data_IF_962506838408
#
_entry.id   IF_962506838408
#
_cell.length_a   1.000
_cell.length_b   1.000
_cell.length_c   1.000
_cell.angle_alpha   90.00
_cell.angle_beta   90.00
_cell.angle_gamma   90.00
#
_symmetry.space_group_name_H-M   'P 1'
#
loop_
_entity.id
_entity.type
_entity.pdbx_description
1 polymer ?
#
# COMPACT_ATOMS: atom_id res chain seq x y z
N UNK A 1 1.15 -52.86 23.58
CA UNK A 1 0.38 -54.57 23.88
C UNK A 1 -1.13 -54.10 23.56
N UNK A 2 -1.52 -54.99 22.82
CA UNK A 2 -3.19 -55.04 22.20
C UNK A 2 -3.94 -54.13 22.21
N UNK A 3 -4.52 -53.80 20.87
CA UNK A 3 -5.20 -54.30 19.99
C UNK A 3 -6.68 -54.87 20.27
N UNK A 4 -7.06 -55.06 19.30
CA UNK A 4 -8.69 -55.65 18.88
C UNK A 4 -9.58 -54.31 18.65
N UNK A 5 -10.90 -53.95 18.09
CA UNK A 5 -11.19 -54.81 16.69
C UNK A 5 -12.62 -53.68 16.50
N UNK A 6 -12.61 -53.44 14.92
CA UNK A 6 -12.29 -54.17 14.01
C UNK A 6 -13.91 -54.56 13.64
N UNK A 7 -14.72 -53.66 12.65
CA UNK A 7 -15.96 -54.02 11.71
C UNK A 7 -16.57 -53.04 11.09
N UNK A 8 -17.32 -52.80 9.76
CA UNK A 8 -17.07 -54.06 8.20
C UNK A 8 -16.78 -53.14 7.40
N UNK A 9 -16.76 -54.45 5.89
CA UNK A 9 -16.98 -53.65 4.36
C UNK A 9 -18.30 -53.97 4.27
N UNK A 10 -18.81 -53.46 3.09
CA UNK A 10 -19.72 -53.75 2.15
C UNK A 10 -19.91 -53.00 0.76
N UNK A 11 -19.41 -53.42 -0.45
CA UNK A 11 -19.22 -53.28 -1.78
C UNK A 11 -20.95 -52.96 -2.28
N UNK A 12 -20.51 -52.21 -2.98
CA UNK A 12 -21.93 -51.75 -3.94
C UNK A 12 -22.06 -51.33 -5.21
N UNK A 13 -21.18 -52.24 -6.37
CA UNK A 13 -21.43 -51.96 -7.93
C UNK A 13 -21.73 -51.03 -8.40
N UNK A 14 -20.46 -51.01 -9.71
CA UNK A 14 -20.66 -49.91 -11.01
C UNK A 14 -21.79 -50.91 -12.30
N UNK A 15 -22.33 -49.89 -12.83
CA UNK A 15 -23.36 -50.18 -14.02
C UNK A 15 -22.50 -49.63 -15.22
N UNK A 16 -21.92 -50.11 -16.34
CA UNK A 16 -21.24 -49.53 -17.88
C UNK A 16 -22.46 -49.76 -18.23
N UNK A 17 -22.36 -48.87 -19.06
CA UNK A 17 -22.93 -48.62 -21.07
C UNK A 17 -22.06 -48.38 -21.66
N UNK A 18 -22.58 -48.97 -22.99
CA UNK A 18 -21.77 -49.30 -24.39
C UNK A 18 -22.11 -48.40 -25.45
N UNK A 19 -21.35 -48.52 -26.15
CA UNK A 19 -22.16 -48.46 -27.82
C UNK A 19 -22.36 -47.37 -28.71
N UNK A 20 -22.66 -46.51 -29.89
CA UNK A 20 -21.38 -47.57 -31.24
C UNK A 20 -20.86 -46.47 -31.57
N UNK A 21 -19.72 -47.08 -32.12
CA UNK A 21 -19.38 -47.76 -33.56
C UNK A 21 -19.99 -47.15 -34.77
N UNK A 22 -19.04 -46.32 -35.75
CA UNK A 22 -18.91 -46.89 -36.82
C UNK A 22 -17.68 -45.66 -37.20
N UNK A 23 -16.90 -45.57 -38.38
CA UNK A 23 -16.19 -46.91 -39.26
C UNK A 23 -15.85 -46.10 -40.66
N UNK A 24 -15.02 -46.83 -41.14
CA UNK A 24 -14.28 -46.43 -42.31
C UNK A 24 -13.67 -44.94 -42.45
N UNK A 25 -12.77 -44.51 -43.07
CA UNK A 25 -11.72 -45.39 -44.06
C UNK A 25 -10.89 -44.38 -45.01
N UNK A 26 -9.64 -45.54 -45.22
CA UNK A 26 -9.08 -44.77 -46.37
C UNK A 26 -8.13 -43.29 -46.70
N UNK A 27 -7.13 -43.33 -46.22
CA UNK A 27 -5.58 -43.44 -47.28
C UNK A 27 -5.45 -42.32 -48.38
N UNK A 28 -4.72 -41.48 -48.50
CA UNK A 28 -3.74 -41.01 -49.46
C UNK A 28 -2.35 -39.89 -48.57
N UNK A 29 -1.63 -39.39 -48.96
CA UNK A 29 -0.33 -40.16 -49.90
C UNK A 29 0.39 -38.84 -50.65
N UNK A 30 1.52 -38.83 -50.76
CA UNK A 30 2.39 -37.18 -51.11
C UNK A 30 2.84 -36.55 -50.02
N UNK A 31 4.28 -36.16 -49.69
CA UNK A 31 5.37 -35.62 -51.28
C UNK A 31 4.77 -34.51 -51.61
N UNK A 32 5.71 -33.34 -52.19
CA UNK A 32 7.88 -33.68 -51.76
C UNK A 32 8.37 -32.86 -51.69
N UNK A 33 9.61 -32.85 -51.58
CA UNK A 33 10.65 -31.54 -52.00
C UNK A 33 10.58 -30.49 -52.02
N UNK A 34 11.04 -29.36 -51.47
CA UNK A 34 12.55 -29.05 -50.91
C UNK A 34 13.56 -28.60 -50.96
N UNK A 35 14.75 -28.04 -50.53
CA UNK A 35 16.16 -27.09 -51.12
C UNK A 35 16.01 -25.27 -51.05
N UNK A 36 16.24 -25.06 -50.38
CA UNK A 36 17.72 -24.14 -49.55
C UNK A 36 18.58 -23.99 -50.81
N UNK A 37 19.47 -22.65 -50.54
CA UNK A 37 19.85 -21.80 -50.02
C UNK A 37 20.05 -20.19 -50.66
N UNK A 38 20.13 -18.88 -50.17
CA UNK A 38 21.03 -17.56 -50.53
C UNK A 38 21.66 -17.21 -49.68
N UNK A 39 22.06 -16.38 -49.92
CA UNK A 39 23.43 -15.31 -49.38
C UNK A 39 23.80 -14.01 -49.57
N UNK A 40 24.72 -12.91 -48.89
CA UNK A 40 25.08 -11.98 -48.94
C UNK A 40 24.44 -10.71 -48.10
N UNK A 41 25.17 -9.94 -47.39
CA UNK A 41 26.31 -9.12 -46.96
C UNK A 41 26.73 -7.93 -47.23
N UNK A 42 27.39 -6.87 -46.68
CA UNK A 42 27.54 -5.84 -46.68
C UNK A 42 26.70 -4.48 -46.01
N UNK A 43 26.77 -3.67 -45.67
CA UNK A 43 27.99 -3.00 -44.61
C UNK A 43 28.30 -1.36 -45.36
N UNK A 44 28.35 -0.57 -44.51
CA UNK A 44 28.75 1.05 -44.40
C UNK A 44 28.54 1.75 -43.47
N UNK A 45 28.75 3.14 -42.88
CA UNK A 45 30.54 3.37 -42.56
C UNK A 45 30.94 4.49 -42.49
N UNK A 46 29.92 5.68 -41.90
CA UNK A 46 30.28 7.13 -42.52
C UNK A 46 30.04 7.80 -40.72
N UNK A 47 30.28 9.23 -40.28
CA UNK A 47 31.38 9.59 -39.65
C UNK A 47 31.66 11.11 -39.77
N UNK A 48 30.92 11.33 -38.57
CA UNK A 48 32.04 12.88 -37.44
C UNK A 48 31.66 14.01 -38.08
N UNK A 49 32.44 14.96 -37.50
CA UNK A 49 32.49 16.47 -37.31
C UNK A 49 31.82 17.75 -37.92
N UNK A 50 31.83 18.72 -37.48
CA UNK A 50 31.14 20.07 -37.48
C UNK A 50 32.74 21.11 -37.82
N UNK A 51 31.83 22.27 -38.13
CA UNK A 51 32.39 23.53 -37.12
C UNK A 51 31.05 24.20 -36.63
N UNK A 52 31.15 25.53 -36.55
CA UNK A 52 30.74 26.79 -36.38
C UNK A 52 31.62 28.07 -36.81
N UNK A 53 31.41 29.31 -37.03
CA UNK A 53 30.60 30.31 -36.39
C UNK A 53 30.03 31.39 -37.41
N UNK A 54 29.41 32.14 -36.75
CA UNK A 54 28.97 33.74 -36.93
C UNK A 54 28.12 34.28 -37.49
N UNK A 55 27.78 35.98 -37.39
CA UNK A 55 27.68 37.04 -38.09
C UNK A 55 26.01 37.45 -38.31
N UNK A 56 25.47 38.16 -37.54
CA UNK A 56 24.60 39.32 -37.49
C UNK A 56 24.58 40.07 -38.95
N UNK A 57 24.11 40.72 -39.72
CA UNK A 57 23.86 41.95 -38.84
C UNK A 57 21.69 42.38 -39.63
N UNK A 58 22.03 44.03 -40.21
CA UNK A 58 20.97 44.85 -39.26
C UNK A 58 19.95 45.61 -39.55
N UNK A 59 19.00 46.35 -38.70
CA UNK A 59 18.46 47.97 -39.46
C UNK A 59 18.40 48.95 -39.04
N UNK A 60 18.34 50.25 -39.06
CA UNK A 60 18.66 51.45 -38.46
C UNK A 60 17.52 52.62 -39.56
N UNK A 61 17.75 54.03 -39.24
CA UNK A 61 18.04 55.01 -38.12
C UNK A 61 17.37 54.97 -37.15
N UNK A 62 17.56 56.63 -36.20
CA UNK A 62 18.78 57.58 -36.68
C UNK A 62 18.17 58.37 -35.05
N UNK A 63 19.20 59.70 -35.49
CA UNK A 63 19.56 60.19 -34.02
C UNK A 63 19.57 62.20 -34.64
N UNK A 64 18.75 62.98 -34.08
CA UNK A 64 20.11 64.48 -33.57
C UNK A 64 19.10 64.98 -32.77
N UNK A 65 19.52 66.40 -32.37
CA UNK A 65 19.43 67.16 -31.23
C UNK A 65 19.05 68.05 -30.70
N UNK A 66 18.90 68.82 -29.59
CA UNK A 66 18.89 70.39 -29.40
C UNK A 66 20.16 70.47 -27.93
N UNK A 67 20.50 70.89 -27.92
CA UNK A 67 21.27 71.61 -26.47
C UNK A 67 20.34 72.96 -25.83
N UNK A 68 20.07 73.15 -24.78
CA UNK A 68 20.55 74.67 -23.98
C UNK A 68 20.66 74.15 -22.27
N UNK A 69 21.06 75.61 -22.22
CA UNK A 69 21.95 75.73 -21.33
C UNK A 69 21.88 76.56 -20.27
N UNK A 70 22.49 76.34 -18.80
CA UNK A 70 22.62 77.56 -17.48
C UNK A 70 21.38 77.80 -17.00
N UNK A 71 21.34 77.84 -15.53
CA UNK A 71 21.49 78.60 -14.16
C UNK A 71 21.36 77.65 -13.26
N UNK A 72 22.07 78.21 -12.22
CA UNK A 72 21.89 77.75 -10.96
C UNK A 72 20.96 78.72 -10.09
N UNK A 73 20.35 77.96 -8.91
CA UNK A 73 19.88 78.70 -7.88
C UNK A 73 19.94 77.36 -6.60
N UNK A 74 20.43 77.64 -5.41
CA UNK A 74 20.38 76.77 -4.42
C UNK A 74 19.32 75.28 -3.98
N UNK A 75 19.64 74.79 -3.12
CA UNK A 75 18.82 73.52 -2.58
C UNK A 75 17.77 74.33 -1.86
N UNK A 76 16.67 73.45 -1.83
CA UNK A 76 16.25 72.51 0.06
C UNK A 76 16.54 71.33 0.02
N UNK A 77 16.62 70.62 1.45
CA UNK A 77 16.97 68.98 0.97
C UNK A 77 15.96 68.40 1.35
N UNK A 78 15.75 67.53 0.14
CA UNK A 78 14.60 66.46 0.51
C UNK A 78 15.20 65.46 0.66
N UNK A 79 14.91 65.02 2.15
CA UNK A 79 14.80 63.83 2.87
C UNK A 79 14.20 62.64 2.01
N UNK A 80 14.87 61.96 1.53
CA UNK A 80 14.68 60.96 0.67
C UNK A 80 14.02 59.41 1.82
N UNK A 81 12.85 58.90 1.87
CA UNK A 81 12.26 57.92 2.44
C UNK A 81 13.49 56.45 2.87
N UNK A 82 13.71 56.54 3.87
CA UNK A 82 14.84 55.64 4.06
C UNK A 82 13.60 54.42 4.03
N UNK A 83 14.34 53.39 2.87
CA UNK A 83 13.44 52.28 2.74
C UNK A 83 14.51 51.52 4.24
N UNK A 84 13.50 51.70 5.06
CA UNK A 84 14.24 50.34 6.32
C UNK A 84 13.52 49.29 6.18
N UNK A 85 14.45 48.41 5.70
CA UNK A 85 14.79 46.72 5.20
C UNK A 85 14.10 46.38 6.89
N UNK A 86 13.38 46.13 6.77
CA UNK A 86 12.48 45.86 7.93
C UNK A 86 12.97 44.54 8.39
N UNK A 87 14.16 44.26 9.33
CA UNK A 87 14.80 43.00 9.31
C UNK A 87 13.66 42.17 10.18
N UNK A 88 13.61 41.29 10.05
CA UNK A 88 12.41 40.34 10.36
C UNK A 88 13.13 39.82 11.99
N UNK A 89 12.10 40.20 13.45
CA UNK A 89 12.49 39.98 13.96
C UNK A 89 13.33 38.67 14.45
N UNK A 90 14.61 38.12 14.97
CA UNK A 90 15.03 37.18 15.46
C UNK A 90 14.06 35.82 16.26
N UNK A 91 13.57 37.34 17.24
CA UNK A 91 12.72 36.08 18.89
C UNK A 91 11.33 35.72 17.65
N UNK A 92 10.83 36.34 16.58
CA UNK A 92 9.76 35.54 16.04
C UNK A 92 10.05 34.82 14.92
N UNK A 93 11.32 34.25 14.38
CA UNK A 93 12.00 33.30 13.84
C UNK A 93 12.20 31.76 14.96
N UNK A 94 12.75 32.65 16.12
CA UNK A 94 13.08 31.62 17.34
C UNK A 94 11.19 30.84 18.02
N UNK A 95 9.98 31.87 18.04
CA UNK A 95 9.33 31.05 17.86
C UNK A 95 8.79 30.60 16.82
N UNK A 96 8.25 31.03 16.20
CA UNK A 96 8.26 30.06 14.44
C UNK A 96 8.85 27.76 14.56
N UNK A 97 10.17 28.04 14.60
CA UNK A 97 10.76 27.24 15.04
C UNK A 97 10.46 26.63 16.32
N UNK A 98 10.23 26.46 17.50
CA UNK A 98 9.90 26.08 18.47
C UNK A 98 8.08 25.05 18.08
N UNK A 99 7.11 26.12 17.59
CA UNK A 99 6.06 25.46 17.05
C UNK A 99 5.80 24.34 16.11
N UNK A 100 7.30 24.47 15.53
CA UNK A 100 7.08 22.76 14.32
C UNK A 100 8.04 22.17 14.95
N UNK A 101 8.96 21.98 16.54
CA UNK A 101 9.90 21.59 16.88
C UNK A 101 9.61 20.08 17.08
N UNK A 102 8.28 19.69 17.55
CA UNK A 102 7.70 18.14 17.74
C UNK A 102 7.26 17.65 16.72
N UNK A 103 6.83 17.95 15.80
CA UNK A 103 6.69 17.39 14.31
C UNK A 103 8.48 17.19 13.99
N UNK A 104 9.12 18.12 13.86
CA UNK A 104 10.41 17.96 13.25
C UNK A 104 11.63 16.54 14.32
N UNK A 105 10.84 16.13 15.75
CA UNK A 105 11.06 15.44 16.38
C UNK A 105 11.18 14.47 15.97
N UNK A 106 9.55 14.04 15.19
CA UNK A 106 8.62 13.06 15.41
C UNK A 106 9.28 12.62 13.93
N UNK A 107 9.61 13.38 12.90
CA UNK A 107 9.93 13.16 11.67
C UNK A 107 11.22 12.66 11.91
N UNK A 108 12.42 13.09 13.10
CA UNK A 108 13.82 12.56 13.03
C UNK A 108 13.52 11.01 13.53
N UNK A 109 13.17 10.56 14.53
CA UNK A 109 12.74 9.41 15.21
C UNK A 109 11.73 8.78 14.19
N UNK A 110 10.88 8.95 13.52
CA UNK A 110 10.67 8.12 12.14
C UNK A 110 12.09 7.88 11.32
N UNK A 111 12.72 8.31 10.89
CA UNK A 111 13.86 8.19 9.85
C UNK A 111 15.11 7.62 10.76
N UNK A 112 15.11 7.13 11.62
CA UNK A 112 16.23 6.77 12.20
C UNK A 112 15.09 5.09 12.48
N UNK A 113 14.26 5.30 12.79
CA UNK A 113 13.48 3.70 13.04
C UNK A 113 12.89 2.87 11.89
N UNK A 114 12.72 4.00 10.80
CA UNK A 114 12.90 3.06 9.48
C UNK A 114 14.19 2.66 8.50
N UNK A 115 15.11 3.78 8.85
CA UNK A 115 16.32 3.46 9.01
C UNK A 115 17.02 1.88 9.61
N UNK A 116 16.40 1.23 10.90
CA UNK A 116 16.97 0.15 11.70
C UNK A 116 15.73 -1.04 11.50
N UNK A 117 14.58 -0.95 11.24
CA UNK A 117 13.06 -1.48 10.59
C UNK A 117 12.38 -0.80 10.22
N UNK A 118 12.22 -1.26 8.74
CA UNK A 118 10.87 -1.02 8.02
C UNK A 118 9.72 -1.58 8.28
N UNK A 119 9.35 -2.73 8.98
CA UNK A 119 8.20 -3.47 9.29
C UNK A 119 7.95 -3.49 10.74
N UNK A 120 7.98 -2.21 11.15
CA UNK A 120 7.00 -1.87 12.61
C UNK A 120 6.15 -0.92 11.95
N UNK A 121 5.28 -1.10 12.50
CA UNK A 121 3.44 -0.36 12.67
C UNK A 121 3.37 1.07 13.11
N UNK A 122 4.72 1.23 14.26
CA UNK A 122 5.04 2.21 15.05
C UNK A 122 5.64 3.47 14.30
N UNK A 123 6.01 3.00 12.90
CA UNK A 123 6.13 4.04 11.70
C UNK A 123 5.57 4.58 11.15
N UNK A 124 4.16 3.53 11.42
CA UNK A 124 3.20 4.31 10.65
C UNK A 124 2.84 5.43 11.10
N UNK A 125 2.68 5.39 12.58
CA UNK A 125 1.82 6.38 14.01
C UNK A 125 2.64 7.34 14.09
N UNK A 126 4.39 7.41 14.23
CA UNK A 126 4.99 8.30 14.36
C UNK A 126 5.22 9.46 13.19
N UNK A 127 4.97 8.74 12.00
CA UNK A 127 4.48 9.72 10.40
C UNK A 127 3.63 10.13 10.46
N UNK A 128 2.51 9.61 10.87
CA UNK A 128 1.16 10.50 11.41
C UNK A 128 0.84 11.39 11.64
N UNK A 129 1.54 11.36 13.51
CA UNK A 129 1.67 12.20 14.37
C UNK A 129 2.72 13.11 13.85
N UNK A 130 4.01 12.63 13.14
CA UNK A 130 4.76 13.89 12.69
C UNK A 130 4.12 15.03 11.84
N UNK A 131 3.35 14.59 10.86
CA UNK A 131 2.67 15.20 9.59
C UNK A 131 1.02 15.67 10.59
N UNK A 132 0.75 15.07 11.65
CA UNK A 132 -0.41 15.72 12.30
C UNK A 132 -0.23 17.57 12.95
N UNK A 133 1.24 17.25 13.65
CA UNK A 133 1.61 18.19 14.36
C UNK A 133 2.28 19.27 13.27
N UNK A 134 2.64 19.24 12.21
CA UNK A 134 3.06 19.83 11.32
C UNK A 134 1.67 20.52 10.36
N UNK A 135 0.39 19.84 10.34
CA UNK A 135 -0.54 20.59 10.40
C UNK A 135 -1.07 21.69 11.09
N UNK A 136 -1.10 21.01 12.45
CA UNK A 136 -1.67 21.60 13.74
C UNK A 136 -1.09 23.00 13.52
N UNK A 137 0.93 22.89 13.59
CA UNK A 137 1.47 23.93 13.54
C UNK A 137 1.75 24.83 12.67
N UNK A 138 1.01 24.68 11.41
CA UNK A 138 0.32 25.65 10.38
C UNK A 138 -0.76 26.15 10.39
N UNK A 139 -1.49 25.72 10.85
CA UNK A 139 -3.07 25.80 11.14
C UNK A 139 -2.95 27.19 12.31
N UNK A 140 -2.45 26.65 13.38
CA UNK A 140 -1.81 27.80 14.30
C UNK A 140 -0.98 28.86 13.64
N UNK A 141 -0.05 28.81 13.08
CA UNK A 141 0.80 30.15 12.35
C UNK A 141 -0.36 30.92 11.66
N UNK A 142 -1.42 30.14 11.12
CA UNK A 142 -2.43 30.55 9.93
C UNK A 142 -3.56 31.36 10.39
N UNK A 143 -3.98 30.91 11.67
CA UNK A 143 -4.80 31.50 12.49
C UNK A 143 -4.21 32.69 13.26
N UNK A 144 -2.80 32.87 13.81
CA UNK A 144 -2.27 33.82 14.17
C UNK A 144 -2.02 34.56 13.56
N UNK A 145 -1.86 35.13 12.35
CA UNK A 145 -1.57 35.38 11.50
C UNK A 145 -2.91 36.73 11.21
N UNK A 146 -3.63 36.80 11.56
CA UNK A 146 -5.18 37.36 11.41
C UNK A 146 -5.33 37.70 10.37
N UNK A 147 -4.65 37.29 9.05
CA UNK A 147 -4.97 37.50 7.53
C UNK A 147 -6.47 37.05 7.48
N UNK A 148 -7.02 37.84 6.27
CA UNK A 148 -8.28 37.41 5.34
C UNK A 148 -7.81 36.37 4.76
N UNK A 149 -6.80 35.55 4.53
CA UNK A 149 -5.66 34.54 3.23
C UNK A 149 -5.95 33.58 4.92
N UNK A 150 -5.54 33.76 5.87
CA UNK A 150 -5.78 33.09 6.78
C UNK A 150 -7.06 31.93 7.24
N UNK A 151 -8.42 32.83 7.44
CA UNK A 151 -9.69 32.83 7.67
C UNK A 151 -10.16 31.88 6.26
N UNK A 152 -9.79 32.45 5.06
CA UNK A 152 -10.47 31.75 3.97
C UNK A 152 -9.60 30.22 3.78
N UNK A 153 -8.66 30.36 3.95
CA UNK A 153 -7.17 28.81 3.57
C UNK A 153 -8.30 27.99 5.05
N UNK A 154 -8.64 28.39 6.22
CA UNK A 154 -9.49 27.51 7.62
C UNK A 154 -10.43 26.60 6.58
N UNK A 155 -11.58 27.91 6.20
CA UNK A 155 -13.18 27.37 5.67
C UNK A 155 -12.76 26.79 4.70
N UNK A 156 -11.38 26.84 3.80
CA UNK A 156 -11.19 26.14 2.34
C UNK A 156 -11.00 24.58 2.97
N UNK A 157 -10.14 24.78 4.40
CA UNK A 157 -9.49 22.96 5.01
C UNK A 157 -10.94 22.34 5.36
N UNK A 158 -11.83 23.07 6.37
CA UNK A 158 -12.96 22.54 6.75
C UNK A 158 -14.08 21.98 5.56
N UNK A 159 -14.63 22.75 4.31
CA UNK A 159 -14.97 22.38 3.14
C UNK A 159 -14.51 21.23 2.50
N UNK A 160 -13.26 21.43 2.32
CA UNK A 160 -12.22 20.17 1.60
C UNK A 160 -12.42 18.74 2.83
N UNK A 161 -12.62 18.89 3.82
CA UNK A 161 -12.81 17.75 4.87
C UNK A 161 -14.10 17.34 4.66
N UNK A 162 -14.94 18.27 4.18
CA UNK A 162 -16.44 17.41 4.86
C UNK A 162 -17.11 17.06 3.00
N UNK A 163 -16.26 17.78 1.96
CA UNK A 163 -16.23 17.32 0.60
C UNK A 163 -15.20 15.82 0.52
N UNK A 164 -14.25 15.58 1.22
CA UNK A 164 -13.65 14.27 1.12
C UNK A 164 -14.22 13.32 2.07
N UNK A 165 -15.12 13.67 3.29
CA UNK A 165 -15.61 12.76 3.80
C UNK A 165 -16.95 12.27 3.28
N UNK A 166 -17.88 13.01 2.28
CA UNK A 166 -18.61 12.62 1.45
C UNK A 166 -18.24 12.07 -0.23
N UNK A 167 -16.82 12.38 -0.45
CA UNK A 167 -16.55 11.44 -1.72
C UNK A 167 -16.25 10.11 -0.95
N UNK A 168 -15.45 9.96 0.12
CA UNK A 168 -14.87 8.58 0.80
C UNK A 168 -16.63 7.77 1.07
N UNK A 169 -17.32 7.84 1.55
CA UNK A 169 -18.46 7.52 1.87
C UNK A 169 -19.22 6.87 -0.09
N UNK A 170 -19.51 7.70 -0.27
CA UNK A 170 -20.01 7.28 -1.78
C UNK A 170 -19.00 6.47 -2.38
N UNK A 171 -18.01 6.41 -2.40
CA UNK A 171 -16.84 5.58 -3.00
C UNK A 171 -16.81 4.20 -1.93
N UNK A 172 -17.14 4.30 -0.88
CA UNK A 172 -17.24 2.76 -0.23
C UNK A 172 -18.54 2.16 -0.09
N UNK A 173 -19.65 2.88 -0.84
CA UNK A 173 -21.21 2.69 -0.87
C UNK A 173 -21.27 1.61 -2.39
N UNK A 174 -20.67 2.26 -2.84
CA UNK A 174 -19.95 1.77 -4.37
C UNK A 174 -19.48 0.60 -4.16
N UNK A 175 -18.20 0.49 -3.40
CA UNK A 175 -17.44 -0.69 -3.77
C UNK A 175 -18.22 -1.69 -2.90
N UNK A 176 -19.00 -1.72 -1.77
CA UNK A 176 -19.85 -2.86 -1.21
C UNK A 176 -21.01 -3.48 -2.15
N UNK A 177 -21.60 -2.50 -2.60
CA UNK A 177 -22.23 -2.95 -3.74
C UNK A 177 -21.79 -3.71 -4.88
N UNK A 178 -20.35 -3.45 -5.41
CA UNK A 178 -19.55 -4.04 -5.99
C UNK A 178 -19.24 -5.40 -5.91
N UNK A 179 -18.87 -5.64 -4.55
CA UNK A 179 -18.19 -6.56 -3.78
C UNK A 179 -19.54 -7.62 -3.96
N UNK A 180 -20.64 -7.04 -3.31
CA UNK A 180 -21.67 -7.40 -3.39
C UNK A 180 -22.61 -8.39 -4.34
N UNK A 181 -22.26 -7.39 -5.69
CA UNK A 181 -22.69 -8.21 -6.93
C UNK A 181 -22.05 -9.03 -7.36
N UNK A 182 -20.32 -9.45 -7.16
CA UNK A 182 -19.51 -10.39 -7.76
C UNK A 182 -19.17 -11.06 -6.98
N UNK A 183 -18.76 -11.05 -5.51
CA UNK A 183 -18.36 -12.22 -4.79
C UNK A 183 -19.40 -11.94 -3.81
N UNK A 184 -20.44 -12.31 -3.81
CA UNK A 184 -21.34 -12.54 -3.07
C UNK A 184 -21.86 -11.67 -1.72
N UNK A 185 -22.95 -12.62 -0.86
CA UNK A 185 -22.58 -11.89 0.52
C UNK A 185 -21.95 -13.28 1.82
N UNK A 186 -21.30 -12.80 1.83
CA UNK A 186 -20.25 -12.75 3.36
C UNK A 186 -20.24 -11.65 4.04
N UNK A 187 -19.41 -11.93 5.28
CA UNK A 187 -19.05 -10.49 5.78
C UNK A 187 -18.28 -10.30 5.82
N UNK A 188 -17.50 -10.77 5.30
CA UNK A 188 -15.71 -10.03 4.57
C UNK A 188 -16.03 -9.32 3.58
N UNK A 189 -16.72 -9.33 2.85
CA UNK A 189 -17.51 -9.02 1.71
C UNK A 189 -18.28 -7.19 1.89
N UNK A 190 -18.59 -7.35 3.42
CA UNK A 190 -19.44 -6.22 3.65
C UNK A 190 -18.97 -5.14 4.35
N UNK A 191 -17.60 -5.29 4.65
CA UNK A 191 -16.62 -4.46 5.20
C UNK A 191 -16.98 -2.76 4.66
N UNK A 192 -16.19 -2.65 3.16
CA UNK A 192 -16.57 -1.24 2.43
C UNK A 192 -18.11 -0.91 2.89
N UNK A 193 -19.15 -1.63 2.90
CA UNK A 193 -20.61 -1.39 2.85
C UNK A 193 -21.20 -0.90 4.75
N UNK A 194 -20.28 -1.62 5.52
CA UNK A 194 -20.36 -1.10 6.55
C UNK A 194 -19.71 0.01 7.41
N UNK A 195 -18.99 -0.10 6.42
CA UNK A 195 -17.72 1.40 6.54
C UNK A 195 -18.20 2.81 6.28
N UNK A 196 -19.16 2.67 4.97
CA UNK A 196 -19.81 3.84 4.74
C UNK A 196 -21.38 4.02 5.48
N UNK A 197 -21.92 3.12 6.01
CA UNK A 197 -23.18 2.63 7.23
C UNK A 197 -22.43 3.74 8.00
N UNK A 198 -21.51 3.69 8.79
CA UNK A 198 -21.04 3.78 10.17
C UNK A 198 -20.68 4.98 9.76
N UNK A 199 -20.00 6.15 9.05
CA UNK A 199 -19.64 6.83 8.65
C UNK A 199 -21.00 7.82 8.82
N UNK A 200 -21.96 7.64 7.76
CA UNK A 200 -23.31 8.07 7.81
C UNK A 200 -23.97 8.14 9.44
N UNK A 201 -23.69 7.14 9.99
CA UNK A 201 -24.30 7.05 11.38
C UNK A 201 -23.59 8.26 12.20
N UNK A 202 -22.21 7.79 12.32
CA UNK A 202 -21.61 8.93 13.03
C UNK A 202 -21.59 10.33 12.82
N UNK A 203 -22.13 10.98 11.64
CA UNK A 203 -22.26 12.06 11.07
C UNK A 203 -23.68 12.74 11.71
N UNK A 204 -24.66 11.63 11.71
CA UNK A 204 -26.04 11.90 11.97
C UNK A 204 -26.15 11.75 13.28
N UNK A 205 -25.17 11.24 14.28
CA UNK A 205 -25.64 11.39 15.44
C UNK A 205 -24.67 12.59 15.90
N UNK A 206 -23.94 13.40 15.54
CA UNK A 206 -22.85 14.35 15.62
C UNK A 206 -24.13 15.83 15.53
N UNK A 207 -24.90 15.47 14.32
CA UNK A 207 -25.83 16.59 13.80
C UNK A 207 -27.10 16.67 15.23
N UNK A 208 -27.09 15.53 15.43
CA UNK A 208 -28.81 14.91 16.27
C UNK A 208 -28.14 15.82 17.63
N UNK A 209 -26.87 15.45 18.25
CA UNK A 209 -26.51 16.01 19.16
C UNK A 209 -26.09 17.40 19.57
N UNK A 210 -25.92 18.30 18.48
CA UNK A 210 -25.79 19.72 18.62
C UNK A 210 -26.76 20.45 18.34
N UNK A 211 -28.54 19.73 17.74
CA UNK A 211 -29.89 20.07 17.24
C UNK A 211 -30.79 20.25 18.22
N UNK A 212 -30.10 18.72 19.10
CA UNK A 212 -31.47 18.27 20.42
C UNK A 212 -30.84 18.92 21.36
N UNK A 213 -29.75 19.01 21.53
CA UNK A 213 -28.56 19.34 22.70
C UNK A 213 -29.08 19.20 23.92
N UNK A 214 -29.57 17.66 24.27
CA UNK A 214 -29.30 16.82 25.31
C UNK A 214 -27.61 16.16 25.74
N UNK A 215 -27.71 16.25 27.36
CA UNK A 215 -26.31 16.13 27.59
C UNK A 215 -26.13 14.80 26.99
N UNK A 216 -27.12 13.86 27.30
CA UNK A 216 -26.83 12.24 26.86
C UNK A 216 -25.88 12.27 25.62
N UNK A 217 -26.53 12.51 24.71
CA UNK A 217 -26.62 12.64 23.19
C UNK A 217 -25.17 13.45 22.79
N UNK A 218 -25.29 14.35 23.56
CA UNK A 218 -23.83 14.91 23.49
C UNK A 218 -22.68 14.24 23.94
N UNK A 219 -22.59 13.46 24.82
CA UNK A 219 -21.58 12.73 25.74
C UNK A 219 -21.42 11.35 24.49
N UNK A 220 -22.18 10.68 24.49
CA UNK A 220 -22.36 9.70 23.40
C UNK A 220 -21.99 9.90 22.08
N UNK A 221 -22.06 11.02 21.43
CA UNK A 221 -21.91 12.03 20.18
C UNK A 221 -20.21 12.33 20.30
N UNK A 222 -19.73 12.50 21.44
CA UNK A 222 -18.21 12.87 21.88
C UNK A 222 -17.29 11.33 21.64
N UNK A 223 -17.88 10.60 22.49
CA UNK A 223 -17.23 9.10 22.62
C UNK A 223 -17.37 8.44 21.46
N UNK A 224 -18.07 8.68 20.73
CA UNK A 224 -18.33 7.79 19.34
C UNK A 224 -17.65 8.54 18.07
N UNK A 225 -17.25 9.69 18.16
CA UNK A 225 -16.64 10.56 17.27
C UNK A 225 -15.40 11.05 17.85
N UNK A 226 -14.87 10.40 18.97
CA UNK A 226 -13.60 10.27 19.32
C UNK A 226 -13.29 8.86 18.83
N UNK A 227 -13.91 7.81 18.84
CA UNK A 227 -13.45 6.90 18.52
C UNK A 227 -13.52 6.97 17.03
N UNK A 228 -14.35 7.03 16.17
CA UNK A 228 -14.19 7.68 14.94
C UNK A 228 -13.11 7.96 14.07
N UNK A 229 -12.38 9.03 15.08
CA UNK A 229 -11.39 9.85 14.45
C UNK A 229 -9.92 9.22 14.47
N UNK A 230 -10.12 8.51 16.03
CA UNK A 230 -9.04 7.09 16.39
C UNK A 230 -8.70 6.37 15.26
N UNK A 231 -10.00 5.57 14.99
CA UNK A 231 -9.68 4.78 14.10
C UNK A 231 -9.71 5.36 12.77
N UNK A 232 -10.10 6.22 12.00
CA UNK A 232 -9.59 6.82 10.98
C UNK A 232 -7.84 7.35 10.67
N UNK A 233 -7.50 7.99 11.94
CA UNK A 233 -6.34 8.76 12.18
C UNK A 233 -5.24 7.28 11.64
N UNK A 234 -5.86 5.82 12.35
CA UNK A 234 -4.58 4.69 12.39
C UNK A 234 -5.04 3.98 11.41
N UNK A 235 -6.37 3.98 10.25
CA UNK A 235 -6.44 3.38 9.20
C UNK A 235 -5.49 4.41 8.39
N UNK A 236 -5.94 5.84 8.25
CA UNK A 236 -4.50 6.59 7.25
C UNK A 236 -3.59 6.38 7.26
N UNK A 237 -2.92 6.17 8.52
CA UNK A 237 -1.14 5.88 8.53
C UNK A 237 -1.24 4.33 8.49
N UNK A 238 -2.48 3.40 8.27
CA UNK A 238 -1.85 2.09 7.49
C UNK A 238 -1.91 2.40 6.05
N UNK A 239 -2.72 3.07 5.11
CA UNK A 239 -2.75 3.18 3.99
C UNK A 239 -1.69 3.84 3.41
N UNK A 240 -0.92 4.96 4.15
CA UNK A 240 -0.82 5.70 3.96
C UNK A 240 1.41 5.08 4.19
N UNK A 241 1.36 4.34 4.94
CA UNK A 241 2.29 3.82 5.23
C UNK A 241 2.59 1.93 4.44
N UNK A 242 1.49 1.87 3.98
CA UNK A 242 1.68 0.58 3.34
C UNK A 242 1.82 1.20 2.21
N UNK A 243 1.42 2.37 1.40
CA UNK A 243 1.87 2.68 0.25
C UNK A 243 3.49 3.45 -0.11
N UNK A 244 4.21 3.79 0.84
CA UNK A 244 5.38 3.43 1.16
C UNK A 244 6.13 2.64 1.12
N UNK A 245 5.89 1.72 2.30
CA UNK A 245 5.97 0.26 1.93
C UNK A 245 6.80 -0.55 0.49
N UNK A 246 5.31 0.24 0.29
CA UNK A 246 4.98 -0.84 -1.18
C UNK A 246 6.44 -0.27 -2.84
N UNK A 247 6.60 1.17 -1.69
CA UNK A 247 7.67 1.86 -2.81
C UNK A 247 9.28 1.54 -2.83
N UNK A 248 9.12 0.58 -1.30
CA UNK A 248 10.79 0.61 -0.99
C UNK A 248 11.88 -0.55 -2.03
N UNK A 249 12.39 -0.17 -2.80
CA UNK A 249 13.05 -1.04 -3.59
C UNK A 249 13.91 -2.02 -2.21
N UNK A 250 13.83 -3.36 -2.75
CA UNK A 250 15.19 -4.66 -2.46
C UNK A 250 15.82 -4.25 -2.87
N UNK A 251 16.89 -3.76 -1.69
CA UNK A 251 18.33 -3.47 -1.24
C UNK A 251 19.04 -4.39 -1.39
N UNK A 252 18.94 -5.34 -0.60
CA UNK A 252 19.97 -6.81 -0.75
C UNK A 252 20.09 -8.09 -1.11
N UNK A 253 20.84 -8.78 -1.79
CA UNK A 253 20.98 -9.76 -2.11
C UNK A 253 20.11 -10.87 -0.94
N UNK A 254 19.35 -11.29 -1.61
CA UNK A 254 18.29 -12.73 -1.28
C UNK A 254 18.70 -13.97 -1.35
N UNK A 255 18.65 -14.88 -0.70
CA UNK A 255 19.04 -16.43 -0.67
C UNK A 255 17.36 -17.45 -1.44
N UNK A 256 16.53 -16.68 -0.67
CA UNK A 256 14.81 -17.45 -1.11
C UNK A 256 14.27 -16.20 -1.64
N UNK A 257 13.09 -16.87 -2.28
CA UNK A 257 11.90 -16.30 -2.89
C UNK A 257 10.30 -16.86 -2.20
N UNK A 258 9.84 -16.31 -1.43
CA UNK A 258 8.55 -16.95 -0.72
C UNK A 258 6.99 -16.65 -1.08
N UNK A 259 6.81 -17.48 -1.74
CA UNK A 259 5.61 -16.93 -2.31
C UNK A 259 4.29 -17.26 -1.43
N UNK A 260 3.67 -16.24 -1.31
CA UNK A 260 2.35 -16.86 -0.34
C UNK A 260 0.99 -17.68 -0.93
N UNK A 261 -0.10 -17.98 -0.62
CA UNK A 261 -0.61 -18.48 -0.96
C UNK A 261 -2.09 -17.67 -0.45
N UNK A 262 -3.46 -17.71 -0.92
CA UNK A 262 -4.27 -16.98 -1.01
C UNK A 262 -5.27 -17.57 -1.67
N UNK A 263 -5.58 -18.98 -1.27
CA UNK A 263 -6.50 -19.91 -1.93
C UNK A 263 -6.98 -20.41 -3.34
N UNK A 264 -7.23 -21.50 -3.58
CA UNK A 264 -7.49 -22.21 -5.05
C UNK A 264 -9.10 -21.89 -5.16
N UNK A 265 -9.35 -22.05 -6.84
CA UNK A 265 -10.48 -21.97 -7.20
C UNK A 265 -10.75 -23.95 -7.54
N UNK A 266 -11.88 -23.60 -7.24
CA UNK A 266 -12.40 -25.56 -7.32
C UNK A 266 -11.17 -26.31 -6.43
N UNK A 267 -10.94 -26.01 -5.37
CA UNK A 267 -9.65 -26.97 -4.97
C UNK A 267 -8.81 -27.36 -5.61
N UNK A 268 -8.49 -27.07 -6.57
CA UNK A 268 -7.40 -27.44 -7.39
C UNK A 268 -6.24 -26.06 -8.53
N UNK A 269 -7.37 -25.35 -8.67
CA UNK A 269 -6.87 -24.19 -9.75
C UNK A 269 -6.10 -23.33 -9.46
N UNK A 270 -5.26 -22.53 -9.79
CA UNK A 270 -4.67 -21.56 -9.49
C UNK A 270 -5.18 -20.04 -10.15
N UNK A 271 -5.91 -19.21 -9.14
CA UNK A 271 -6.70 -17.91 -9.34
C UNK A 271 -5.95 -17.13 -9.68
N UNK A 272 -6.54 -15.85 -10.55
CA UNK A 272 -5.61 -15.02 -11.22
C UNK A 272 -5.16 -14.16 -10.13
N UNK A 273 -5.26 -13.72 -8.73
CA UNK A 273 -4.72 -13.08 -7.42
C UNK A 273 -3.47 -13.66 -7.40
N UNK A 274 -3.47 -14.93 -7.22
CA UNK A 274 -2.15 -15.95 -7.10
C UNK A 274 -0.95 -16.36 -8.08
N UNK A 275 -1.72 -16.74 -9.57
CA UNK A 275 -1.13 -16.56 -10.41
C UNK A 275 -0.50 -14.95 -10.35
N UNK A 276 -0.90 -14.20 -10.09
CA UNK A 276 0.04 -12.40 -10.20
C UNK A 276 1.12 -12.37 -8.67
N UNK A 277 0.63 -13.61 -8.22
CA UNK A 277 1.94 -13.22 -7.07
C UNK A 277 2.98 -14.23 -7.45
N UNK A 278 2.51 -15.56 -8.05
CA UNK A 278 3.89 -16.68 -8.97
C UNK A 278 4.83 -15.63 -9.72
N UNK A 279 4.11 -14.91 -10.96
CA UNK A 279 4.90 -14.35 -11.44
C UNK A 279 5.43 -13.35 -11.05
N UNK A 280 4.96 -12.34 -9.71
CA UNK A 280 5.84 -11.51 -9.15
C UNK A 280 7.06 -12.17 -8.82
N UNK A 281 6.87 -13.53 -8.37
CA UNK A 281 8.03 -14.38 -7.59
C UNK A 281 9.08 -14.59 -8.80
N UNK A 282 8.47 -15.46 -9.76
CA UNK A 282 9.13 -15.19 -10.80
C UNK A 282 9.94 -14.39 -11.39
N UNK A 283 9.55 -12.85 -11.34
CA UNK A 283 10.38 -11.45 -11.72
C UNK A 283 11.43 -11.27 -10.47
N UNK A 284 11.28 -11.55 -9.29
CA UNK A 284 11.61 -11.24 -8.05
C UNK A 284 12.91 -12.18 -7.81
N UNK A 285 13.14 -13.44 -8.45
CA UNK A 285 13.94 -14.85 -8.57
C UNK A 285 14.82 -14.27 -9.56
N UNK A 286 14.16 -14.11 -10.67
CA UNK A 286 15.13 -13.64 -12.00
C UNK A 286 15.84 -12.28 -11.56
N UNK A 287 15.50 -11.03 -11.08
CA UNK A 287 16.39 -10.01 -10.97
C UNK A 287 16.99 -10.37 -9.96
N UNK A 288 16.93 -11.53 -9.14
CA UNK A 288 18.00 -11.72 -8.22
C UNK A 288 19.06 -12.85 -8.80
N UNK A 289 18.56 -13.29 -9.50
CA UNK A 289 19.32 -14.20 -10.16
C UNK A 289 20.84 -13.61 -11.41
N UNK A 290 19.84 -12.34 -12.08
CA UNK A 290 20.77 -11.53 -12.79
C UNK A 290 21.14 -10.45 -11.84
N UNK A 291 21.90 -10.96 -10.51
CA UNK A 291 22.96 -10.39 -9.39
C UNK A 291 23.95 -11.63 -9.07
N UNK A 292 24.04 -12.37 -9.53
CA UNK A 292 24.85 -13.44 -9.38
C UNK A 292 24.34 -14.37 -7.96
N UNK A 293 23.39 -14.55 -8.16
CA UNK A 293 22.40 -15.23 -7.14
C UNK A 293 21.75 -16.87 -7.79
N UNK A 294 21.34 -17.76 -7.12
CA UNK A 294 20.39 -18.75 -7.54
C UNK A 294 19.45 -18.49 -6.14
N UNK A 295 18.51 -18.08 -5.95
CA UNK A 295 17.80 -18.31 -4.67
C UNK A 295 16.61 -19.30 -5.28
N UNK A 296 16.52 -20.12 -4.05
CA UNK A 296 15.03 -21.45 -4.17
C UNK A 296 13.53 -20.19 -3.63
N UNK A 297 13.03 -20.74 -4.77
CA UNK A 297 11.37 -20.34 -5.04
C UNK A 297 10.82 -21.26 -3.78
N UNK A 298 10.14 -20.74 -2.82
CA UNK A 298 9.58 -21.60 -2.02
C UNK A 298 8.09 -20.87 -1.97
N UNK A 299 7.06 -22.32 -2.47
CA UNK A 299 5.55 -21.97 -2.58
C UNK A 299 5.04 -22.52 -1.55
N UNK A 300 4.25 -21.18 -0.60
CA UNK A 300 3.76 -21.89 0.91
C UNK A 300 2.43 -21.31 1.03
N UNK A 301 1.94 -22.31 1.80
CA UNK A 301 0.41 -22.39 1.50
C UNK A 301 0.08 -24.01 1.37
N UNK A 302 -0.79 -24.36 2.93
CA UNK A 302 -1.30 -25.93 3.43
C UNK A 302 -2.53 -26.29 2.34
N UNK A 303 -3.03 -26.85 2.97
CA UNK A 303 -4.74 -27.47 1.80
C UNK A 303 -5.81 -26.56 3.20
N UNK A 304 -6.74 -25.58 2.62
CA UNK A 304 -7.75 -25.51 3.05
C UNK A 304 -9.03 -26.60 2.91
N UNK A 305 -10.14 -26.01 3.96
CA UNK A 305 -10.87 -27.20 3.42
C UNK A 305 -11.58 -27.16 2.60
N UNK A 306 -11.89 -25.91 2.03
CA UNK A 306 -12.47 -26.18 0.24
C UNK A 306 -11.44 -26.81 -0.83
N UNK A 307 -9.95 -27.59 -0.39
CA UNK A 307 -9.22 -27.38 -1.37
C UNK A 307 -8.68 -29.04 -1.25
N UNK A 308 -8.79 -29.82 -2.37
CA UNK A 308 -8.65 -31.05 -3.34
C UNK A 308 -6.99 -31.32 -3.17
N UNK A 309 -5.88 -30.19 -2.84
CA UNK A 309 -4.72 -30.59 -2.86
C UNK A 309 -4.03 -29.19 -1.81
N UNK A 310 -2.99 -28.86 -1.55
CA UNK A 310 -1.97 -27.94 -0.80
C UNK A 310 -1.88 -26.71 -1.92
N UNK A 311 -2.33 -25.44 -1.37
CA UNK A 311 -1.91 -24.71 -2.43
C UNK A 311 -0.57 -24.49 -3.18
N UNK A 312 0.51 -24.56 -1.95
CA UNK A 312 1.85 -24.84 -2.71
C UNK A 312 2.40 -25.61 -3.45
N UNK A 313 1.15 -26.63 -3.94
CA UNK A 313 1.24 -27.94 -5.12
C UNK A 313 0.91 -27.35 -6.34
N UNK A 314 -0.41 -27.00 -6.31
CA UNK A 314 -0.77 -26.34 -7.63
C UNK A 314 -0.23 -24.91 -7.69
N UNK A 315 0.54 -24.41 -7.31
CA UNK A 315 1.44 -23.31 -7.02
C UNK A 315 2.95 -23.71 -7.85
N UNK A 316 3.05 -24.79 -7.68
CA UNK A 316 4.69 -25.08 -7.71
C UNK A 316 4.50 -25.65 -9.51
N UNK A 317 3.27 -26.53 -9.33
CA UNK A 317 2.93 -26.99 -10.58
C UNK A 317 2.89 -26.21 -11.78
N UNK A 318 2.16 -25.16 -11.53
CA UNK A 318 1.47 -23.60 -12.28
C UNK A 318 3.21 -23.18 -12.69
N UNK A 319 3.84 -22.87 -12.06
CA UNK A 319 5.01 -22.45 -12.00
C UNK A 319 6.35 -23.24 -12.85
N UNK A 320 5.74 -24.61 -12.67
CA UNK A 320 6.54 -25.43 -14.08
C UNK A 320 5.80 -25.56 -15.33
N UNK A 321 4.52 -25.81 -15.36
CA UNK A 321 3.56 -25.26 -16.72
C UNK A 321 4.19 -23.81 -17.41
N UNK A 322 4.46 -22.97 -16.84
CA UNK A 322 4.97 -21.36 -17.13
C UNK A 322 6.35 -21.60 -17.23
N UNK A 323 7.46 -23.17 -16.98
CA UNK A 323 8.32 -22.70 -17.46
C UNK A 323 9.94 -22.50 -16.58
N UNK A 324 9.22 -22.66 -15.21
CA UNK A 324 10.21 -22.26 -14.29
C UNK A 324 10.94 -23.76 -13.88
N UNK A 325 12.07 -23.72 -13.45
CA UNK A 325 13.17 -24.93 -13.27
C UNK A 325 12.31 -25.45 -12.39
N UNK A 326 12.29 -26.69 -12.04
CA UNK A 326 10.97 -27.75 -11.08
C UNK A 326 12.72 -27.89 -9.50
N UNK A 327 13.56 -28.01 -10.26
CA UNK A 327 15.01 -27.91 -9.40
C UNK A 327 14.91 -26.93 -8.35
N UNK A 328 14.60 -26.02 -9.16
CA UNK A 328 15.04 -24.57 -7.88
C UNK A 328 13.32 -24.52 -6.84
N UNK A 329 12.36 -25.00 -7.09
CA UNK A 329 11.04 -24.92 -6.31
C UNK A 329 11.47 -25.58 -4.80
N UNK A 330 10.76 -24.86 -3.85
CA UNK A 330 10.02 -26.08 -2.49
C UNK A 330 9.23 -25.75 -2.32
N UNK A 331 8.05 -26.83 -1.73
CA UNK A 331 6.67 -27.14 -1.38
C UNK A 331 7.10 -26.67 0.15
N UNK A 332 6.10 -25.67 0.63
CA UNK A 332 5.55 -25.56 1.92
C UNK A 332 3.81 -25.51 2.43
N UNK A 333 3.34 -27.12 2.18
CA UNK A 333 2.38 -27.30 2.66
C UNK A 333 1.16 -27.78 3.66
N UNK A 334 1.81 -27.38 5.11
CA UNK A 334 1.28 -27.29 6.18
C UNK A 334 0.55 -26.29 6.93
N UNK A 335 0.86 -25.40 6.48
CA UNK A 335 0.12 -24.08 6.76
C UNK A 335 -1.09 -23.46 6.18
N UNK A 336 -2.34 -23.11 7.44
CA UNK A 336 -3.04 -22.71 7.86
C UNK A 336 -3.76 -21.35 7.81
N UNK A 337 -2.32 -20.44 7.96
CA UNK A 337 -2.34 -19.02 8.14
C UNK A 337 -1.04 -18.29 8.02
N UNK A 338 -1.25 -16.70 7.61
CA UNK A 338 0.20 -16.41 7.45
C UNK A 338 0.96 -16.39 8.58
N UNK A 339 0.86 -16.68 9.34
CA UNK A 339 1.92 -16.80 10.60
C UNK A 339 2.56 -18.46 10.59
N UNK A 340 1.53 -19.37 9.73
CA UNK A 340 2.04 -20.53 10.00
C UNK A 340 3.27 -20.81 8.56
N UNK A 341 2.45 -20.00 7.16
CA UNK A 341 3.23 -19.65 6.12
C UNK A 341 4.71 -19.57 5.99
N UNK A 342 4.99 -18.51 7.29
CA UNK A 342 5.85 -17.66 7.26
C UNK A 342 6.87 -18.34 8.44
N UNK A 343 6.53 -19.16 9.52
CA UNK A 343 6.83 -20.07 10.51
C UNK A 343 7.33 -21.22 9.86
N UNK A 344 6.70 -21.90 8.85
CA UNK A 344 7.33 -22.98 8.20
C UNK A 344 8.14 -22.75 6.91
N UNK A 345 7.97 -21.70 6.36
CA UNK A 345 9.03 -21.28 5.11
C UNK A 345 10.17 -21.07 5.85
N UNK A 346 9.82 -20.62 6.95
CA UNK A 346 11.27 -19.82 7.84
C UNK A 346 12.21 -21.34 8.51
N UNK A 347 11.12 -22.24 8.90
CA UNK A 347 12.41 -23.52 9.09
C UNK A 347 13.26 -24.29 7.71
N UNK A 348 12.15 -24.41 6.74
CA UNK A 348 13.37 -24.93 5.46
C UNK A 348 14.13 -24.16 4.88
N UNK A 349 14.20 -22.41 5.31
CA UNK A 349 15.51 -21.28 4.74
C UNK A 349 16.16 -21.35 5.63
N UNK A 350 16.28 -21.62 7.19
CA UNK A 350 16.87 -22.19 8.17
C UNK A 350 17.79 -23.31 8.14
N UNK A 351 17.05 -24.30 8.15
CA UNK A 351 17.88 -25.87 7.30
C UNK A 351 18.71 -25.73 6.42
N UNK A 352 18.11 -25.22 5.21
CA UNK A 352 19.34 -24.66 4.47
C UNK A 352 20.18 -24.32 4.03
N UNK A 353 19.84 -22.47 5.17
CA UNK A 353 21.16 -21.64 5.02
C UNK A 353 20.54 -21.37 6.42
N UNK A 354 21.18 -21.36 7.43
CA UNK A 354 21.13 -20.31 8.48
C UNK A 354 21.22 -18.77 8.62
N UNK A 355 22.24 -18.38 7.92
CA UNK A 355 22.38 -17.22 8.07
C UNK A 355 21.72 -16.34 6.05
N UNK A 356 20.39 -17.35 5.89
CA UNK A 356 19.33 -16.75 4.72
C UNK A 356 19.41 -15.46 5.05
N UNK A 357 18.24 -14.58 3.83
CA UNK A 357 17.72 -13.70 3.37
C UNK A 357 17.01 -14.32 2.33
N UNK A 358 15.47 -13.60 2.51
CA UNK A 358 14.37 -13.65 1.48
C UNK A 358 13.95 -12.41 1.34
N UNK A 359 12.95 -12.79 0.13
CA UNK A 359 11.82 -11.61 -0.07
C UNK A 359 10.73 -12.30 -0.26
N UNK A 360 10.09 -11.92 0.16
CA UNK A 360 8.54 -12.75 0.29
C UNK A 360 7.79 -12.08 -0.62
N UNK A 361 6.06 -12.71 -1.05
CA UNK A 361 5.80 -11.87 -2.51
C UNK A 361 4.83 -12.18 -1.80
N UNK A 362 3.31 -11.51 -2.28
CA UNK A 362 2.00 -11.40 -2.10
C UNK A 362 1.70 -10.36 -2.49
N UNK A 363 -0.12 -10.32 -2.50
CA UNK A 363 -0.08 -8.53 -2.87
C UNK A 363 -0.32 -7.61 -2.21
N UNK A 364 -0.37 -6.49 -3.29
CA UNK A 364 -0.03 -5.26 -2.86
C UNK A 364 -1.02 -4.94 -1.35
N UNK A 365 -2.12 -4.92 -1.08
CA UNK A 365 -2.62 -5.01 -0.09
C UNK A 365 -2.50 -5.58 1.30
N UNK A 366 -1.68 -7.00 1.35
CA UNK A 366 -1.49 -7.57 2.45
C UNK A 366 -0.28 -7.50 2.17
N UNK A 367 0.59 -6.71 1.48
CA UNK A 367 2.25 -7.17 1.78
C UNK A 367 2.62 -6.46 3.38
N UNK A 368 2.28 -4.81 3.67
CA UNK A 368 2.56 -4.34 5.16
C UNK A 368 2.10 -5.49 6.26
N UNK A 369 0.61 -5.58 6.19
CA UNK A 369 0.57 -6.94 7.11
C UNK A 369 1.58 -7.87 7.34
N UNK A 370 1.47 -8.83 6.11
CA UNK A 370 2.58 -9.64 5.91
C UNK A 370 3.82 -8.89 6.45
N UNK A 371 4.66 -8.12 6.28
CA UNK A 371 5.58 -7.27 6.68
C UNK A 371 5.32 -7.32 7.84
N UNK A 372 4.77 -6.94 8.91
CA UNK A 372 4.72 -7.24 10.19
C UNK A 372 4.68 -8.48 10.98
N UNK A 373 3.85 -9.19 10.21
CA UNK A 373 4.09 -11.07 10.18
C UNK A 373 5.06 -11.18 10.53
N UNK A 374 6.29 -11.18 9.49
CA UNK A 374 7.48 -11.55 9.19
C UNK A 374 8.91 -10.92 10.36
N UNK A 375 8.21 -9.75 10.38
CA UNK A 375 8.83 -9.39 11.68
C UNK A 375 8.72 -9.87 13.01
N UNK A 376 7.43 -10.05 13.54
CA UNK A 376 7.21 -10.90 14.31
C UNK A 376 8.03 -12.72 14.72
N UNK A 377 7.85 -13.21 13.37
CA UNK A 377 8.70 -14.70 13.20
C UNK A 377 9.84 -14.34 13.24
N UNK A 378 10.88 -13.38 13.62
CA UNK A 378 12.16 -12.60 12.85
C UNK A 378 12.71 -13.22 11.67
N UNK A 379 11.79 -13.01 10.57
CA UNK A 379 12.41 -13.57 9.59
C UNK A 379 13.27 -12.54 8.60
N UNK A 380 14.29 -13.23 8.14
CA UNK A 380 15.84 -11.84 7.97
C UNK A 380 15.32 -11.50 6.09
N UNK A 381 13.71 -11.11 6.10
CA UNK A 381 13.72 -11.10 4.47
C UNK A 381 12.82 -9.64 4.15
N UNK A 382 12.37 -9.00 2.93
CA UNK A 382 11.48 -7.96 3.13
C UNK A 382 10.34 -8.54 2.73
N UNK A 383 9.49 -8.05 2.57
CA UNK A 383 7.87 -8.32 1.88
C UNK A 383 8.08 -7.35 0.69
N UNK A 384 7.00 -7.82 -0.25
CA UNK A 384 6.92 -6.97 -1.96
C UNK A 384 5.40 -7.56 -2.50
N UNK A 385 4.92 -6.83 -2.96
CA UNK A 385 3.64 -6.70 -3.58
C UNK A 385 3.24 -6.96 -4.76
N UNK A 386 2.56 -7.83 -5.40
CA UNK A 386 2.00 -8.10 -6.84
C UNK A 386 0.80 -7.05 -6.92
N UNK A 387 0.60 -6.54 -8.35
CA UNK A 387 -0.98 -6.16 -8.52
C UNK A 387 -2.07 -6.70 -8.12
N UNK A 388 -3.15 -6.38 -8.01
CA UNK A 388 -4.74 -6.24 -7.52
C UNK A 388 -5.69 -6.14 -8.34
N UNK A 389 -6.86 -6.52 -8.36
CA UNK A 389 -7.86 -5.85 -8.89
C UNK A 389 -7.99 -4.39 -8.49
N UNK A 390 -8.55 -3.31 -8.75
CA UNK A 390 -9.17 -2.15 -7.95
C UNK A 390 -10.15 -2.30 -7.52
N UNK A 391 -11.30 -3.23 -7.88
CA UNK A 391 -12.34 -3.41 -7.34
C UNK A 391 -12.56 -4.05 -5.73
N UNK A 392 -11.30 -4.93 -5.83
CA UNK A 392 -10.99 -5.99 -4.30
C UNK A 392 -10.14 -5.06 -3.32
N UNK A 393 -9.25 -3.87 -3.85
CA UNK A 393 -8.34 -3.22 -3.02
C UNK A 393 -8.93 -2.76 -1.46
N UNK A 394 -10.29 -1.98 -1.79
CA UNK A 394 -10.43 -0.83 -0.59
C UNK A 394 -11.13 -2.15 0.34
N UNK A 395 -12.14 -3.29 -0.08
CA UNK A 395 -12.61 -4.49 1.04
C UNK A 395 -11.27 -4.97 1.48
N UNK A 396 -10.59 -5.49 1.00
CA UNK A 396 -9.61 -6.29 1.21
C UNK A 396 -8.22 -5.25 1.68
N UNK A 397 -8.30 -4.30 1.72
CA UNK A 397 -7.10 -3.09 2.73
C UNK A 397 -7.73 -2.97 4.28
N UNK A 398 -9.40 -3.17 4.29
CA UNK A 398 -9.90 -2.99 5.37
C UNK A 398 -9.66 -4.36 6.45
N UNK A 399 -10.40 -5.21 5.75
CA UNK A 399 -9.65 -6.71 6.48
C UNK A 399 -8.24 -6.62 6.73
N UNK A 400 -7.07 -6.29 6.20
CA UNK A 400 -5.79 -5.82 6.40
C UNK A 400 -5.85 -5.11 7.73
N UNK A 401 -6.41 -4.48 7.87
CA UNK A 401 -6.28 -3.50 9.01
C UNK A 401 -6.83 -3.83 10.13
N UNK A 402 -8.55 -4.41 10.07
CA UNK A 402 -8.90 -4.96 11.00
C UNK A 402 -8.46 -5.79 11.46
N UNK A 403 -6.96 -7.05 10.75
CA UNK A 403 -6.43 -8.24 11.52
C UNK A 403 -5.15 -7.25 11.64
N UNK A 404 -4.66 -6.16 11.43
CA UNK A 404 -3.81 -5.50 12.59
C UNK A 404 -4.15 -4.39 13.81
N UNK A 405 -5.64 -4.07 14.06
CA UNK A 405 -6.10 -4.01 14.74
C UNK A 405 -6.28 -5.16 16.06
N UNK A 406 -6.39 -6.37 15.42
CA UNK A 406 -6.66 -7.31 16.53
C UNK A 406 -5.00 -7.67 16.91
N UNK A 407 -4.21 -7.49 16.05
CA UNK A 407 -2.91 -7.84 16.39
C UNK A 407 -2.31 -7.19 17.44
N UNK A 408 -3.04 -5.96 17.91
CA UNK A 408 -2.80 -4.87 18.74
C UNK A 408 -3.79 -4.72 19.51
N UNK A 409 -4.93 -5.25 19.69
CA UNK A 409 -5.47 -5.33 20.35
C UNK A 409 -5.97 -4.71 21.96
N UNK A 410 -4.70 -5.66 22.77
CA UNK A 410 -4.54 -5.06 24.03
C UNK A 410 -4.31 -3.48 23.98
N UNK A 411 -3.56 -2.72 23.14
CA UNK A 411 -3.40 -1.04 23.12
C UNK A 411 -4.97 -0.29 22.52
N UNK A 412 -5.00 -1.12 21.68
CA UNK A 412 -6.64 -0.63 21.45
C UNK A 412 -7.56 -0.59 22.35
N UNK A 413 -7.64 -1.54 23.25
CA UNK A 413 -9.00 -1.45 24.25
C UNK A 413 -8.39 -0.42 24.98
N UNK A 414 -7.35 -0.11 25.24
CA UNK A 414 -7.25 0.99 26.38
C UNK A 414 -7.42 1.99 26.08
N UNK A 415 -7.18 1.99 24.92
CA UNK A 415 -7.58 4.13 24.14
C UNK A 415 -8.88 3.97 24.08
N UNK A 416 -9.62 3.10 23.18
CA UNK A 416 -10.75 2.54 23.24
C UNK A 416 -11.89 2.83 24.04
N UNK A 417 -11.51 2.34 26.10
CA UNK A 417 -11.67 2.83 26.99
C UNK A 417 -11.46 4.16 27.23
N UNK A 418 -10.38 4.86 26.81
CA UNK A 418 -10.10 6.03 27.64
C UNK A 418 -10.73 7.20 26.79
N UNK A 419 -11.11 7.24 25.16
CA UNK A 419 -12.28 8.01 24.62
C UNK A 419 -13.23 7.66 24.92
N UNK A 420 -13.94 6.34 25.43
CA UNK A 420 -15.48 6.18 25.80
C UNK A 420 -15.50 7.08 27.76
N UNK A 421 -14.69 6.97 28.37
CA UNK A 421 -14.57 7.95 30.01
C UNK A 421 -14.69 9.32 29.50
N UNK A 422 -14.00 9.79 28.08
CA UNK A 422 -13.56 11.24 27.77
C UNK A 422 -14.98 11.25 27.37
N UNK A 423 -15.68 10.78 27.15
CA UNK A 423 -17.71 11.27 26.27
C UNK A 423 -18.45 11.35 27.46
N UNK A 424 -17.75 9.98 28.53
CA UNK A 424 -18.93 10.38 29.38
C UNK A 424 -18.86 11.42 30.24
N UNK A 425 -17.06 11.72 30.62
CA UNK A 425 -16.54 13.59 31.38
C UNK A 425 -17.15 14.22 30.59
N UNK A 426 -17.36 14.70 28.98
CA UNK A 426 -18.16 15.40 28.67
C UNK A 426 -20.29 15.61 28.93
N UNK A 427 -20.20 14.29 28.84
CA UNK A 427 -21.59 14.21 29.21
C UNK A 427 -22.05 14.47 31.04
N UNK A 428 -20.91 14.50 31.91
CA UNK A 428 -21.17 15.05 32.55
C UNK A 428 -20.86 16.42 33.44
N UNK A 429 -19.92 17.19 32.10
CA UNK A 429 -19.36 18.18 32.74
C UNK A 429 -20.69 19.19 31.71
N UNK A 430 -21.79 18.63 31.11
CA UNK A 430 -22.63 19.26 30.16
C UNK A 430 -23.99 18.96 30.91
N UNK A 431 -24.42 18.41 32.02
CA UNK A 431 -25.32 17.98 32.80
C UNK A 431 -26.06 18.68 34.07
#
# INVERSE_FOLDING_TARGET
>A
MCDLARRTRTNADIPIRKAGRNAAGTTHCGSNSGKVPGTHVSAASVSNTAPNPAATPPCSLNVHPMRRSLTQRPFPATTGPHLAVNRPDPAAYCGLMLVYAPAALLLLFFCVSVLHDRRKFSNAIVLGLAVLCALAAWLYELIRSESTSGAVAAWALLTLGAVAVLLLTYFLFVNGVRMLRKEGRSPTNLLSLGAALAIVGVVALLAAAVSVRNPVLIGVAAATGGLALYFSFLFLCFVCYAFLYGRLRVRRKADFVVVLGSGLIGGSTVPPLLASRLKRGQAVHAQLAKRGGSPLLITSGGQGPDEEVPESHAMADHLVAEGFPAHLIRREDRSTNTEENLRFSKAIMEEAKPDYRCVVVTNNYHAFRAALTARRVHIRGQVVGSPTAAYFWPNATLREFAAVLVDYKRINVVLCSLIVLGGALVWWAVR
#
